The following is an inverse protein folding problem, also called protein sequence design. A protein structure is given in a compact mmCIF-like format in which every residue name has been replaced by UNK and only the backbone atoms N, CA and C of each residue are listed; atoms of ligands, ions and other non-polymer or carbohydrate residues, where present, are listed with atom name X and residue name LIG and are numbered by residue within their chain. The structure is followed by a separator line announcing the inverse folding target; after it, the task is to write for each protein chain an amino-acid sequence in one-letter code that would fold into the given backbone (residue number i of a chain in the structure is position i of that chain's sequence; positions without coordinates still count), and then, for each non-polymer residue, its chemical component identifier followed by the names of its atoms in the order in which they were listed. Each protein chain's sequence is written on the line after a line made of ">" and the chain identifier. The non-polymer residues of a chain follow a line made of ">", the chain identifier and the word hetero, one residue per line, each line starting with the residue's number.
data_IF_683499444741
#
_entry.id   IF_683499444741
#
_cell.length_a   1.000
_cell.length_b   1.000
_cell.length_c   1.000
_cell.angle_alpha   90.00
_cell.angle_beta   90.00
_cell.angle_gamma   90.00
#
_symmetry.space_group_name_H-M   'P 1'
#
loop_
_entity.id
_entity.type
_entity.pdbx_description
1 polymer ?
#
# COMPACT_ATOMS: atom_id res chain seq x y z
N UNK A 1 -0.04 5.64 9.49
CA UNK A 1 -1.14 4.41 8.55
C UNK A 1 -0.06 2.95 8.90
N UNK A 2 -1.05 1.92 8.81
CA UNK A 2 -0.79 0.64 8.90
C UNK A 2 0.01 0.49 7.77
N UNK A 3 1.10 -0.30 7.78
CA UNK A 3 1.99 -0.42 6.40
C UNK A 3 1.42 -1.85 6.50
N UNK A 4 1.95 -2.57 5.33
CA UNK A 4 2.38 -4.38 4.80
C UNK A 4 2.73 -5.31 5.62
N UNK A 5 3.59 -4.42 6.60
CA UNK A 5 4.29 -5.11 6.99
C UNK A 5 3.50 -5.44 8.81
N UNK A 6 3.33 -4.34 8.91
CA UNK A 6 2.35 -4.45 10.57
C UNK A 6 1.15 -5.43 10.09
N UNK A 7 0.58 -5.52 9.29
CA UNK A 7 -0.69 -6.08 8.46
C UNK A 7 -0.05 -7.41 8.98
N UNK A 8 0.67 -8.13 8.63
CA UNK A 8 1.69 -9.32 8.99
C UNK A 8 2.22 -9.71 10.09
N UNK A 9 2.07 -8.63 10.92
CA UNK A 9 2.50 -9.07 12.32
C UNK A 9 1.19 -9.24 12.87
N UNK A 10 0.20 -8.29 12.57
CA UNK A 10 -1.32 -8.57 13.41
C UNK A 10 -1.76 -9.80 12.75
N UNK A 11 -1.72 -10.66 11.53
CA UNK A 11 -2.15 -11.56 11.33
C UNK A 11 -1.31 -13.21 12.11
N UNK A 12 -0.21 -12.49 12.04
CA UNK A 12 0.51 -13.82 12.48
C UNK A 12 0.27 -13.96 14.27
N UNK A 13 0.07 -12.47 14.55
CA UNK A 13 -1.10 -13.08 15.78
C UNK A 13 -2.04 -13.73 16.16
N UNK A 14 -2.85 -12.71 15.20
CA UNK A 14 -4.23 -13.82 15.02
C UNK A 14 -3.98 -15.22 14.79
N UNK A 15 -2.92 -15.58 14.31
CA UNK A 15 -2.35 -17.42 14.41
C UNK A 15 -2.17 -18.08 15.59
N UNK A 16 -1.30 -17.14 15.87
CA UNK A 16 -0.55 -17.64 17.80
C UNK A 16 -1.55 -17.71 18.17
N UNK A 17 -2.65 -16.56 18.60
CA UNK A 17 -3.80 -17.04 19.26
C UNK A 17 -4.76 -17.89 19.58
N UNK A 18 -4.90 -18.07 18.05
CA UNK A 18 -5.87 -18.91 17.39
C UNK A 18 -5.26 -20.70 18.10
N UNK A 19 -3.57 -20.81 17.87
CA UNK A 19 -3.19 -22.47 18.43
C UNK A 19 -3.03 -22.62 19.73
N UNK A 20 -3.03 -20.92 20.25
CA UNK A 20 -3.13 -21.84 21.81
C UNK A 20 -4.28 -21.84 22.38
N UNK A 21 -5.52 -21.26 21.66
CA UNK A 21 -6.84 -21.66 22.10
C UNK A 21 -7.25 -23.52 21.64
N UNK A 22 -6.64 -23.47 20.35
CA UNK A 22 -6.71 -24.67 19.80
C UNK A 22 -6.15 -26.06 20.74
N UNK A 23 -4.80 -25.28 21.58
CA UNK A 23 -4.03 -26.43 22.08
C UNK A 23 -4.98 -26.83 23.71
N UNK A 24 -6.22 -25.92 23.64
CA UNK A 24 -6.48 -26.31 24.89
C UNK A 24 -6.66 -25.02 26.02
N UNK A 25 -6.92 -24.23 26.18
CA UNK A 25 -6.70 -23.01 27.44
C UNK A 25 -7.42 -23.70 28.48
N UNK A 26 -6.67 -24.22 29.80
CA UNK A 26 -7.77 -24.85 30.81
C UNK A 26 -8.51 -23.87 31.96
N UNK A 27 -7.91 -22.44 31.79
CA UNK A 27 -8.28 -21.36 32.53
C UNK A 27 -9.34 -20.87 31.81
N UNK A 28 -10.41 -20.84 32.07
CA UNK A 28 -12.02 -20.40 31.69
C UNK A 28 -11.56 -18.35 31.60
N UNK A 29 -10.99 -18.05 32.27
CA UNK A 29 -10.65 -16.47 32.21
C UNK A 29 -9.58 -16.37 30.90
N UNK A 30 -8.59 -16.80 30.75
CA UNK A 30 -7.50 -17.23 29.73
C UNK A 30 -8.52 -17.25 28.41
N UNK A 31 -9.27 -18.31 28.45
CA UNK A 31 -9.56 -19.03 27.03
C UNK A 31 -11.18 -17.66 27.20
N UNK A 32 -11.36 -17.08 27.54
CA UNK A 32 -12.65 -16.16 27.33
C UNK A 32 -11.62 -14.78 26.90
N UNK A 33 -10.69 -14.52 27.75
CA UNK A 33 -9.88 -13.25 27.16
C UNK A 33 -9.28 -13.38 25.56
N UNK A 34 -8.22 -14.33 25.20
CA UNK A 34 -8.56 -14.95 24.15
C UNK A 34 -9.43 -14.96 22.86
N UNK A 35 -10.57 -15.36 23.34
CA UNK A 35 -11.78 -15.76 22.27
C UNK A 35 -12.18 -14.31 22.02
N UNK A 36 -12.13 -13.31 22.92
CA UNK A 36 -12.61 -11.96 22.80
C UNK A 36 -10.93 -10.71 21.90
N UNK A 37 -10.34 -11.38 22.18
CA UNK A 37 -8.84 -10.70 21.38
C UNK A 37 -8.95 -11.53 19.85
N UNK A 38 -9.33 -12.70 19.46
CA UNK A 38 -9.64 -13.21 18.27
C UNK A 38 -11.35 -12.58 17.90
N UNK A 39 -12.13 -12.54 18.42
CA UNK A 39 -13.37 -12.00 17.97
C UNK A 39 -13.09 -10.20 17.47
N UNK A 40 -12.30 -9.43 17.90
CA UNK A 40 -11.53 -8.17 17.67
C UNK A 40 -10.63 -8.54 16.50
N UNK A 41 -10.10 -9.17 16.24
CA UNK A 41 -8.79 -9.47 15.44
C UNK A 41 -9.85 -10.12 13.92
N UNK A 42 -11.05 -11.35 14.54
CA UNK A 42 -11.73 -11.34 13.15
C UNK A 42 -12.34 -10.39 12.53
N UNK A 43 -13.09 -9.18 13.32
CA UNK A 43 -13.92 -8.02 12.79
C UNK A 43 -12.71 -7.34 12.15
N UNK A 44 -11.61 -6.25 12.45
CA UNK A 44 -10.97 -5.73 12.43
C UNK A 44 -9.58 -6.26 11.14
N UNK A 45 -9.11 -7.00 10.86
CA UNK A 45 -8.25 -7.71 9.90
C UNK A 45 -8.59 -7.53 8.68
N UNK A 46 -10.10 -8.06 8.06
CA UNK A 46 -10.44 -7.60 6.99
C UNK A 46 -10.55 -6.21 6.16
N UNK A 47 -10.84 -5.32 7.42
CA UNK A 47 -10.93 -4.03 7.77
C UNK A 47 -9.82 -3.27 7.06
N UNK A 48 -8.70 -3.47 7.19
CA UNK A 48 -7.55 -3.09 7.90
C UNK A 48 -6.39 -3.75 6.14
N UNK A 49 -7.07 -4.99 6.18
CA UNK A 49 -6.36 -5.40 4.67
C UNK A 49 -7.15 -4.61 3.37
N UNK A 50 -8.55 -4.30 3.48
CA UNK A 50 -8.78 -3.39 2.70
C UNK A 50 -8.01 -2.18 2.13
N UNK A 51 -7.74 -1.61 3.83
CA UNK A 51 -7.42 -0.42 3.27
C UNK A 51 -5.93 -0.33 2.97
N UNK A 52 -4.81 -1.44 3.20
CA UNK A 52 -3.66 -1.57 3.13
C UNK A 52 -3.31 -1.58 1.50
N UNK A 53 -4.71 -2.49 1.43
CA UNK A 53 -4.61 -2.64 -0.46
C UNK A 53 -4.88 -2.05 -1.30
N UNK A 54 -5.95 -0.96 -1.19
CA UNK A 54 -6.06 0.21 -1.69
C UNK A 54 -5.37 1.38 -1.66
N UNK A 55 -4.44 1.43 -0.64
CA UNK A 55 -3.41 2.46 -0.26
C UNK A 55 -2.07 1.67 -1.36
N UNK A 56 -2.09 0.71 -1.17
CA UNK A 56 -1.37 0.77 -2.53
C UNK A 56 -1.56 0.56 -3.57
N UNK A 57 -2.64 0.08 -4.16
CA UNK A 57 -3.13 0.57 -5.38
C UNK A 57 -3.06 1.82 -5.69
N UNK A 58 -3.48 3.04 -4.94
CA UNK A 58 -3.24 4.29 -5.35
C UNK A 58 -1.68 4.88 -5.38
N UNK A 59 -0.91 4.10 -4.76
CA UNK A 59 0.75 4.46 -4.68
C UNK A 59 0.85 4.12 -6.06
N UNK A 60 0.35 2.99 -6.94
CA UNK A 60 0.82 2.11 -7.65
C UNK A 60 1.12 3.37 -8.98
N UNK A 61 -0.79 3.44 -8.77
CA UNK A 61 -1.28 4.33 -10.02
C UNK A 61 -0.80 5.96 -9.93
N UNK A 62 -0.09 6.56 -8.87
CA UNK A 62 0.23 7.65 -8.73
C UNK A 62 1.83 7.47 -9.21
N UNK A 63 2.43 6.55 -9.60
CA UNK A 63 3.90 6.06 -10.08
C UNK A 63 3.25 5.78 -11.40
N UNK A 64 2.90 5.10 -11.73
CA UNK A 64 2.24 5.27 -13.30
C UNK A 64 1.93 6.40 -14.16
N UNK A 65 0.79 7.34 -13.18
CA UNK A 65 0.89 8.76 -14.13
C UNK A 65 1.94 9.45 -13.84
N UNK A 66 2.48 9.67 -13.03
CA UNK A 66 4.15 9.96 -12.67
C UNK A 66 5.47 9.70 -13.74
N UNK A 67 5.53 8.44 -13.82
CA UNK A 67 6.15 7.83 -15.64
C UNK A 67 5.59 8.39 -16.63
N UNK A 68 4.21 8.24 -16.96
CA UNK A 68 3.52 8.31 -18.21
C UNK A 68 3.90 10.26 -18.47
N UNK A 69 3.61 11.33 -17.48
CA UNK A 69 4.11 12.51 -17.34
C UNK A 69 5.30 12.92 -17.87
N UNK A 70 6.34 11.98 -17.31
CA UNK A 70 7.59 12.25 -17.53
C UNK A 70 8.39 11.67 -18.55
N UNK A 71 7.73 10.49 -18.88
CA UNK A 71 7.76 10.53 -20.44
C UNK A 71 7.30 11.32 -21.77
N UNK A 72 6.01 11.67 -21.32
CA UNK A 72 5.52 12.79 -22.24
C UNK A 72 6.48 14.27 -22.32
N UNK A 73 6.98 14.20 -21.07
CA UNK A 73 7.79 15.34 -21.40
C UNK A 73 9.31 14.96 -21.83
N UNK A 74 9.64 14.29 -21.66
CA UNK A 74 10.93 13.30 -22.79
C UNK A 74 10.69 13.27 -24.12
N UNK A 75 9.62 12.78 -25.05
CA UNK A 75 9.29 12.52 -25.73
C UNK A 75 9.02 14.38 -26.87
N UNK A 76 8.57 15.40 -25.57
CA UNK A 76 8.56 16.97 -26.07
C UNK A 76 9.94 17.16 -26.62
N UNK A 77 10.95 16.85 -26.09
CA UNK A 77 11.92 17.12 -25.99
C UNK A 77 12.42 17.02 -27.35
N UNK A 78 12.36 16.30 -28.08
CA UNK A 78 13.59 15.46 -29.06
C UNK A 78 12.56 16.28 -30.32
N UNK A 79 11.36 16.58 -30.53
CA UNK A 79 10.89 16.95 -31.89
C UNK A 79 10.57 18.71 -31.77
N UNK A 80 11.80 19.53 -31.70
CA UNK A 80 11.68 20.71 -32.25
C UNK A 80 12.76 20.93 -32.90
N UNK A 81 13.03 20.55 -33.77
CA UNK A 81 14.49 20.68 -34.97
C UNK A 81 14.10 22.56 -34.53
N UNK A 82 15.13 23.41 -34.21
CA UNK A 82 14.77 24.96 -34.14
C UNK A 82 16.02 25.32 -35.74
N UNK A 83 14.62 24.99 -37.01
CA UNK A 83 15.52 25.76 -38.57
C UNK A 83 13.87 27.13 -38.44
N UNK A 84 15.25 27.82 -38.02
CA UNK A 84 15.27 29.73 -38.85
C UNK A 84 15.64 30.59 -38.13
N UNK A 85 16.69 30.95 -38.44
CA UNK A 85 17.25 31.70 -38.18
C UNK A 85 17.12 32.51 -40.23
N UNK A 86 17.30 33.45 -40.82
CA UNK A 86 17.67 34.70 -40.63
C UNK A 86 16.76 35.41 -40.75
N UNK A 87 17.18 36.85 -39.98
CA UNK A 87 16.48 38.34 -40.46
C UNK A 87 17.60 38.93 -39.97
N UNK A 88 18.23 39.51 -41.26
CA UNK A 88 19.73 40.76 -41.42
C UNK A 88 19.00 41.46 -40.52
N UNK A 89 20.07 42.87 -39.96
CA UNK A 89 19.98 44.23 -39.43
C UNK A 89 21.30 44.57 -40.24
N UNK A 90 21.48 45.29 -41.16
CA UNK A 90 22.90 46.18 -41.46
C UNK A 90 22.53 47.55 -40.70
N UNK A 91 23.63 47.83 -40.46
CA UNK A 91 24.30 49.46 -40.23
C UNK A 91 23.77 50.13 -41.11
#
# INVERSE_FOLDING_TARGET
>A
MITPEQLGNIEQLRKNVLELVQKGVSDEYLLTTYNQVLRVLNTRLPKIRVRVDSSSLKAESKGIVTAQRNSLRKKKTVSSGATQNPSQKSA
#
